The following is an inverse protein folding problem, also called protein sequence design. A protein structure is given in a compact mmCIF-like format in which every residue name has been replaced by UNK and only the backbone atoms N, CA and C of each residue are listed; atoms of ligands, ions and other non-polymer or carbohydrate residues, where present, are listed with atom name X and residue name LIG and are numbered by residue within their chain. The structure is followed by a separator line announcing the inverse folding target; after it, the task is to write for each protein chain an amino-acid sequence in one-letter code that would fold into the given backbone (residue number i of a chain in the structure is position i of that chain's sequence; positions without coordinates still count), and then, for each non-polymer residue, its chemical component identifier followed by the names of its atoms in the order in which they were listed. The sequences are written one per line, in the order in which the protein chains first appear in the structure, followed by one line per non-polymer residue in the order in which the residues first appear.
data_IF_378049414789
#
_entry.id   IF_378049414789
#
_cell.length_a   1.000
_cell.length_b   1.000
_cell.length_c   1.000
_cell.angle_alpha   90.00
_cell.angle_beta   90.00
_cell.angle_gamma   90.00
#
_symmetry.space_group_name_H-M   'P 1'
#
loop_
_entity.id
_entity.type
_entity.pdbx_description
1 polymer ?
#
# COMPACT_ATOMS: atom_id res chain seq x y z
N UNK A 1 26.78 -28.16 -1.12
CA UNK A 1 25.80 -28.08 -1.20
C UNK A 1 24.55 -26.81 -1.37
N UNK A 2 25.28 -25.36 -1.23
CA UNK A 2 24.36 -24.92 -0.32
C UNK A 2 24.28 -23.30 -1.26
N UNK A 3 25.04 -23.45 -2.16
CA UNK A 3 25.21 -22.13 -3.26
C UNK A 3 25.11 -21.98 -4.55
N UNK A 4 23.39 -22.34 -4.58
CA UNK A 4 22.56 -22.32 -6.15
C UNK A 4 20.94 -22.56 -6.30
N UNK A 5 20.83 -21.85 -5.39
CA UNK A 5 19.20 -21.66 -5.08
C UNK A 5 18.78 -19.58 -4.91
N UNK A 6 19.38 -18.96 -4.53
CA UNK A 6 19.05 -17.58 -4.51
C UNK A 6 18.86 -16.67 -5.53
N UNK A 7 18.89 -17.00 -7.15
CA UNK A 7 19.73 -16.46 -7.93
C UNK A 7 17.67 -16.02 -8.43
N UNK A 8 16.50 -15.46 -7.85
CA UNK A 8 15.96 -14.50 -7.91
C UNK A 8 16.43 -13.45 -8.76
N UNK A 9 16.46 -13.47 -9.99
CA UNK A 9 17.46 -12.46 -10.79
C UNK A 9 17.15 -10.84 -10.35
N UNK A 10 17.92 -10.46 -9.87
CA UNK A 10 18.05 -8.75 -9.61
C UNK A 10 17.38 -8.05 -10.20
N UNK A 11 17.36 -8.41 -11.63
CA UNK A 11 16.39 -8.02 -12.32
C UNK A 11 14.58 -7.61 -11.90
N UNK A 12 14.44 -8.94 -11.70
CA UNK A 12 12.89 -9.35 -10.89
C UNK A 12 12.94 -8.69 -9.72
N UNK A 13 13.70 -8.19 -8.41
CA UNK A 13 13.97 -7.72 -7.53
C UNK A 13 13.90 -5.90 -8.22
N UNK A 14 14.55 -5.63 -8.70
CA UNK A 14 14.26 -4.14 -9.63
C UNK A 14 12.76 -3.69 -9.89
N UNK A 15 12.91 -4.50 -11.11
CA UNK A 15 11.40 -4.89 -11.64
C UNK A 15 10.28 -4.42 -10.73
N UNK A 16 10.26 -5.51 -9.48
CA UNK A 16 8.65 -5.61 -8.98
C UNK A 16 9.21 -4.05 -7.56
N UNK A 17 10.46 -3.62 -7.20
CA UNK A 17 10.30 -2.27 -6.36
C UNK A 17 10.18 -0.69 -7.17
N UNK A 18 10.94 -0.96 -8.83
CA UNK A 18 10.28 0.09 -9.60
C UNK A 18 8.92 0.64 -10.15
N UNK A 19 7.95 -0.67 -10.19
CA UNK A 19 6.90 -0.77 -10.40
C UNK A 19 5.98 -0.81 -9.21
N UNK A 20 6.29 -1.01 -8.04
CA UNK A 20 5.81 -0.56 -6.86
C UNK A 20 5.85 0.88 -6.77
N UNK A 21 7.00 1.37 -6.77
CA UNK A 21 7.45 2.89 -6.52
C UNK A 21 6.55 4.17 -7.71
N UNK A 22 6.50 3.37 -8.84
CA UNK A 22 5.85 3.93 -9.47
C UNK A 22 4.91 4.02 -9.79
N UNK A 23 3.70 2.68 -9.04
CA UNK A 23 2.34 2.96 -8.49
C UNK A 23 2.23 4.05 -7.73
N UNK A 24 2.74 3.55 -6.52
CA UNK A 24 3.05 4.41 -5.42
C UNK A 24 2.82 6.01 -5.87
N UNK A 25 3.83 6.17 -6.31
CA UNK A 25 3.93 7.94 -6.90
C UNK A 25 2.37 8.39 -7.43
N UNK A 26 2.40 7.14 -8.50
CA UNK A 26 1.20 7.43 -9.48
C UNK A 26 -0.31 7.84 -8.69
N UNK A 27 -0.11 7.12 -7.23
CA UNK A 27 -1.46 7.09 -6.72
C UNK A 27 -1.16 8.48 -6.09
N UNK A 28 0.01 8.63 -5.22
CA UNK A 28 -0.07 9.95 -4.64
C UNK A 28 0.03 11.38 -5.32
N UNK A 29 0.49 11.29 -6.64
CA UNK A 29 0.51 12.56 -7.72
C UNK A 29 -1.21 12.82 -7.77
N UNK A 30 -2.00 11.78 -8.19
CA UNK A 30 -3.16 11.91 -8.36
C UNK A 30 -4.06 11.98 -7.20
N UNK A 31 -3.70 11.68 -6.09
CA UNK A 31 -4.37 12.16 -4.60
C UNK A 31 -3.95 13.49 -4.63
N UNK A 32 -3.06 14.11 -4.60
CA UNK A 32 -2.75 15.50 -4.65
C UNK A 32 -3.35 16.40 -5.97
N UNK A 33 -3.96 15.93 -7.13
CA UNK A 33 -4.27 16.60 -7.92
C UNK A 33 -6.38 17.17 -7.52
N UNK A 34 -6.57 15.60 -6.62
CA UNK A 34 -8.02 15.48 -5.96
C UNK A 34 -8.00 15.79 -4.91
N UNK A 35 -7.12 16.48 -3.97
CA UNK A 35 -7.13 16.77 -2.73
C UNK A 35 -8.02 18.02 -2.26
N UNK A 36 -8.56 18.58 -3.26
CA UNK A 36 -9.51 19.64 -2.66
C UNK A 36 -11.08 18.98 -2.78
N UNK A 37 -11.03 17.74 -3.26
CA UNK A 37 -12.33 16.99 -3.39
C UNK A 37 -12.74 15.96 -2.68
N UNK A 38 -14.11 16.58 -2.17
CA UNK A 38 -15.07 15.67 -0.76
C UNK A 38 -14.77 14.26 -1.49
N UNK A 39 -14.17 13.28 -1.17
CA UNK A 39 -13.92 11.63 -0.74
C UNK A 39 -15.28 11.41 -0.15
N UNK A 40 -16.36 10.32 -1.24
CA UNK A 40 -17.17 10.17 -0.59
C UNK A 40 -17.31 8.54 0.10
N UNK A 41 -17.81 8.14 0.87
CA UNK A 41 -17.51 6.56 1.20
C UNK A 41 -17.78 5.78 0.67
N UNK A 42 -18.72 5.57 -0.64
CA UNK A 42 -19.09 4.98 -1.55
C UNK A 42 -17.72 4.86 -2.91
N UNK A 43 -16.69 6.09 -2.95
CA UNK A 43 -16.13 6.45 -3.75
C UNK A 43 -14.97 5.66 -3.14
N UNK A 44 -14.35 5.48 -1.98
CA UNK A 44 -13.58 4.90 -1.14
C UNK A 44 -13.31 3.63 -1.53
N UNK A 45 -15.44 2.97 -0.98
CA UNK A 45 -15.20 1.55 -1.02
C UNK A 45 -15.11 1.14 -1.81
N UNK A 46 -15.38 1.77 -3.40
CA UNK A 46 -15.28 0.96 -5.12
C UNK A 46 -13.53 1.11 -5.16
N UNK A 47 -12.87 1.90 -4.52
CA UNK A 47 -11.12 1.76 -4.98
C UNK A 47 -11.09 1.24 -4.14
N UNK A 48 -11.19 0.60 -3.00
CA UNK A 48 -10.49 -0.12 -1.97
C UNK A 48 -11.10 -1.34 -2.24
N UNK A 49 -12.21 -1.85 -2.99
CA UNK A 49 -12.81 -2.98 -3.36
C UNK A 49 -11.73 -3.22 -5.09
N UNK A 50 -11.46 -2.41 -6.11
CA UNK A 50 -10.98 -2.85 -6.89
C UNK A 50 -9.10 -3.06 -6.48
N UNK A 51 -8.49 -2.32 -6.06
CA UNK A 51 -7.12 -3.16 -5.41
C UNK A 51 -7.31 -4.45 -4.43
N UNK A 52 -8.16 -4.35 -3.61
CA UNK A 52 -8.23 -5.89 -3.42
C UNK A 52 -8.44 -7.03 -3.75
N UNK A 53 -9.53 -6.70 -4.97
CA UNK A 53 -9.37 -7.38 -6.25
C UNK A 53 -8.49 -7.88 -6.78
N UNK A 54 -7.46 -6.81 -7.39
CA UNK A 54 -6.58 -7.19 -8.11
C UNK A 54 -5.23 -7.71 -7.16
N UNK A 55 -5.17 -7.80 -5.72
CA UNK A 55 -4.25 -8.49 -4.98
C UNK A 55 -4.82 -9.99 -5.29
N UNK A 56 -6.29 -10.54 -5.06
CA UNK A 56 -6.97 -11.58 -4.68
C UNK A 56 -6.43 -11.90 -6.65
N UNK A 57 -6.77 -11.41 -7.02
CA UNK A 57 -6.68 -12.09 -8.93
C UNK A 57 -4.81 -12.40 -8.77
N UNK A 58 -4.10 -11.30 -8.65
CA UNK A 58 -2.36 -11.65 -8.86
C UNK A 58 -2.48 -12.97 -7.79
N UNK A 59 -2.74 -13.00 -6.44
CA UNK A 59 -2.43 -13.97 -5.72
C UNK A 59 -2.42 -15.44 -6.64
N UNK A 60 -4.01 -15.46 -7.03
CA UNK A 60 -4.45 -16.61 -7.62
C UNK A 60 -3.82 -17.09 -9.10
N UNK A 61 -3.70 -15.81 -9.77
CA UNK A 61 -2.32 -16.12 -10.86
C UNK A 61 -0.89 -16.82 -10.61
N UNK A 62 -0.93 -16.00 -9.38
CA UNK A 62 1.01 -16.84 -8.88
C UNK A 62 0.27 -17.99 -8.52
N UNK A 63 -0.65 -18.80 -7.87
CA UNK A 63 -0.76 -19.96 -7.87
C UNK A 63 0.06 -21.02 -9.40
N UNK A 64 -0.26 -20.41 -10.34
CA UNK A 64 -0.18 -21.17 -12.24
C UNK A 64 1.13 -20.79 -12.39
N UNK A 65 2.02 -19.58 -12.13
CA UNK A 65 3.57 -20.08 -12.23
C UNK A 65 4.56 -19.70 -11.14
N UNK A 66 4.04 -19.42 -10.11
CA UNK A 66 4.97 -19.19 -8.71
C UNK A 66 4.68 -20.59 -7.83
N UNK A 67 3.49 -21.42 -8.07
CA UNK A 67 2.70 -22.90 -7.16
C UNK A 67 2.09 -22.38 -5.79
N UNK A 68 1.89 -22.89 -5.36
CA UNK A 68 1.25 -23.12 -3.95
C UNK A 68 1.73 -22.47 -2.56
N UNK A 69 3.02 -22.43 -2.82
CA UNK A 69 3.80 -21.72 -1.86
C UNK A 69 3.98 -20.41 -1.84
N UNK A 70 4.39 -20.44 -2.66
CA UNK A 70 4.36 -18.97 -3.18
C UNK A 70 3.04 -18.19 -3.48
N UNK A 71 1.86 -18.47 -3.87
CA UNK A 71 0.85 -17.79 -3.71
C UNK A 71 0.28 -17.69 -2.21
N UNK A 72 0.95 -18.90 -1.11
CA UNK A 72 0.09 -19.06 -0.05
C UNK A 72 1.33 -17.75 0.76
N UNK A 73 2.38 -17.52 0.44
CA UNK A 73 3.44 -16.18 1.15
C UNK A 73 2.96 -15.26 0.62
N UNK A 74 2.38 -14.91 -0.41
CA UNK A 74 2.29 -13.60 -0.82
C UNK A 74 0.93 -13.55 -0.08
N UNK A 75 -0.38 -14.27 -0.09
CA UNK A 75 -1.35 -13.88 0.31
C UNK A 75 -1.53 -13.67 2.05
N UNK A 76 -0.50 -14.78 2.80
CA UNK A 76 -0.06 -13.89 4.61
C UNK A 76 0.49 -12.66 4.33
N UNK A 77 2.01 -12.68 3.57
CA UNK A 77 1.98 -11.17 3.71
C UNK A 77 0.88 -9.91 3.14
N UNK A 78 0.41 -10.10 2.32
CA UNK A 78 -0.42 -9.25 1.70
C UNK A 78 -1.60 -8.93 2.94
N UNK A 79 -2.22 -10.00 3.56
CA UNK A 79 -3.03 -9.98 4.46
C UNK A 79 -2.21 -9.01 5.88
N UNK A 80 -1.51 -9.62 5.82
CA UNK A 80 -0.60 -9.15 7.57
C UNK A 80 -0.45 -7.47 7.08
N UNK A 81 0.31 -6.88 6.28
CA UNK A 81 0.46 -5.56 5.58
C UNK A 81 -0.57 -4.53 5.57
N UNK A 82 -1.98 -5.33 5.20
CA UNK A 82 -3.49 -4.49 4.97
C UNK A 82 -3.79 -4.59 5.90
N UNK A 83 -3.38 -5.14 6.87
CA UNK A 83 -4.04 -5.04 8.88
C UNK A 83 -3.14 -4.24 8.91
N UNK A 84 -1.98 -4.05 8.89
CA UNK A 84 -1.00 -2.54 9.67
C UNK A 84 -1.81 -1.63 8.96
N UNK A 85 -1.65 -1.09 7.63
CA UNK A 85 -2.18 -0.08 6.95
C UNK A 85 -3.38 0.13 7.30
N UNK A 86 -4.51 -0.73 7.84
CA UNK A 86 -5.89 -0.34 7.99
C UNK A 86 -5.75 0.65 9.55
N UNK A 87 -4.79 -0.43 10.36
CA UNK A 87 -4.92 0.42 11.87
C UNK A 87 -3.94 1.45 11.41
N UNK A 88 -3.26 1.87 11.29
CA UNK A 88 -2.79 3.64 10.52
C UNK A 88 -3.60 4.34 10.34
N UNK A 89 -4.41 3.70 9.35
CA UNK A 89 -5.98 4.79 8.69
C UNK A 89 -6.82 4.77 9.94
N UNK A 90 -7.24 3.99 10.41
CA UNK A 90 -8.14 4.45 11.87
C UNK A 90 -7.29 5.36 12.72
N UNK A 91 -6.11 5.20 13.34
CA UNK A 91 -5.89 6.14 13.70
C UNK A 91 -5.72 7.86 13.41
N UNK A 92 -5.52 7.69 12.34
CA UNK A 92 -5.87 9.15 11.59
C UNK A 92 -7.21 9.32 11.66
N UNK A 93 -8.15 8.53 11.48
CA UNK A 93 -9.28 8.88 11.29
C UNK A 93 -9.98 9.54 12.95
N UNK A 94 -9.88 8.88 13.61
CA UNK A 94 -9.64 8.94 15.12
C UNK A 94 -9.92 10.69 15.58
N UNK A 95 -8.23 11.13 14.87
CA UNK A 95 -7.52 12.26 15.37
C UNK A 95 -8.65 13.27 14.61
N UNK A 96 -8.98 13.29 13.67
CA UNK A 96 -9.12 14.37 12.60
C UNK A 96 -10.96 14.52 12.95
N UNK A 97 -11.28 13.01 13.37
CA UNK A 97 -12.67 13.58 13.93
C UNK A 97 -12.90 14.12 15.15
N UNK A 98 -11.63 13.98 16.32
CA UNK A 98 -11.57 15.00 17.21
C UNK A 98 -11.30 16.36 16.92
N UNK A 99 -10.55 16.65 15.95
CA UNK A 99 -10.06 18.22 15.69
C UNK A 99 -11.26 19.01 15.00
N UNK A 100 -12.18 18.23 14.56
CA UNK A 100 -13.51 18.71 13.93
C UNK A 100 -13.06 20.03 12.39
N UNK A 101 -12.28 19.08 11.76
CA UNK A 101 -11.62 19.86 10.62
C UNK A 101 -12.32 19.77 9.48
N UNK A 102 -12.33 21.07 9.20
CA UNK A 102 -13.47 20.85 7.99
C UNK A 102 -13.24 19.91 7.08
N UNK A 103 -14.54 19.84 6.36
CA UNK A 103 -14.46 18.28 5.22
C UNK A 103 -13.99 18.68 3.90
N UNK A 104 -13.38 19.89 3.47
CA UNK A 104 -12.58 20.07 2.27
C UNK A 104 -11.06 20.19 2.51
N UNK A 105 -10.82 20.15 4.09
CA UNK A 105 -9.39 20.09 4.48
C UNK A 105 -9.15 18.78 5.09
N UNK A 106 -9.87 17.83 5.35
CA UNK A 106 -9.71 16.36 6.30
C UNK A 106 -8.80 15.74 5.27
N UNK A 107 -8.94 15.45 3.40
CA UNK A 107 -8.22 14.65 2.32
C UNK A 107 -6.81 15.25 2.34
N UNK A 108 -7.00 16.47 2.85
CA UNK A 108 -5.27 17.50 2.66
C UNK A 108 -4.54 16.42 3.70
N UNK A 109 -5.27 16.44 5.17
CA UNK A 109 -4.51 16.57 6.45
C UNK A 109 -3.70 14.83 6.39
N UNK A 110 -5.00 13.76 5.80
CA UNK A 110 -5.27 12.72 5.99
C UNK A 110 -3.76 12.17 4.39
N UNK A 111 -3.59 13.29 3.67
CA UNK A 111 -2.51 13.06 2.31
C UNK A 111 -1.26 13.15 3.05
N UNK A 112 -1.22 14.54 4.15
CA UNK A 112 -0.04 15.08 4.63
C UNK A 112 0.34 13.63 5.67
N UNK A 113 -0.55 13.40 6.39
CA UNK A 113 -0.36 11.88 7.23
C UNK A 113 0.30 10.79 6.74
N UNK A 114 -0.38 10.59 5.84
CA UNK A 114 0.25 9.29 4.93
C UNK A 114 1.51 9.69 4.20
N UNK A 115 1.91 10.50 3.56
CA UNK A 115 3.00 10.93 3.51
C UNK A 115 4.41 11.29 4.40
N UNK A 116 3.95 11.60 5.53
CA UNK A 116 4.69 12.03 6.95
C UNK A 116 5.30 10.18 7.16
N UNK A 117 4.05 8.95 7.48
CA UNK A 117 3.92 7.62 7.52
C UNK A 117 4.50 6.78 6.75
N UNK A 118 4.74 7.56 5.70
CA UNK A 118 5.78 6.94 4.17
C UNK A 118 7.55 7.02 4.62
N UNK A 119 7.34 8.29 4.62
CA UNK A 119 9.02 8.74 5.51
C UNK A 119 9.66 8.43 6.37
N UNK A 120 8.77 8.43 7.78
CA UNK A 120 9.26 7.58 8.79
C UNK A 120 9.28 6.09 8.71
N UNK A 121 8.41 5.59 7.87
CA UNK A 121 8.80 3.63 7.33
C UNK A 121 9.88 3.71 6.59
N UNK A 122 10.15 4.33 5.87
CA UNK A 122 11.46 4.73 5.16
C UNK A 122 12.63 4.96 5.83
N UNK A 123 12.65 5.91 6.95
CA UNK A 123 13.76 6.17 7.67
C UNK A 123 13.72 4.94 8.68
N UNK A 124 12.79 4.22 9.03
CA UNK A 124 13.17 3.09 10.22
C UNK A 124 13.65 1.90 9.22
N UNK A 125 13.18 1.60 7.83
CA UNK A 125 13.58 0.75 7.12
C UNK A 125 15.30 0.89 6.95
N UNK A 126 16.12 2.35 6.74
CA UNK A 126 17.23 2.51 6.42
C UNK A 126 18.16 2.16 7.68
N UNK A 127 17.36 2.72 9.16
CA UNK A 127 18.06 2.25 10.18
C UNK A 127 18.11 1.02 10.84
N UNK A 128 17.46 0.23 10.57
CA UNK A 128 17.02 -1.37 11.19
C UNK A 128 17.01 -2.18 9.87
N UNK A 129 17.97 -1.80 8.59
CA UNK A 129 18.07 -2.86 8.02
C UNK A 129 19.94 -2.54 8.53
#
# INVERSE_FOLDING_TARGET
MVSESLNISTHIWAITLGVIFLVTLGDLIWAWFRRNTITTLKEAAIWTGIYVSAAIAFGISLRSWGGQTKSAEFFAGWITEYSLSIDNLFVFLIILSRLKIEKEKEQLVLLLGILMALVMRGIFIIIGA
#
